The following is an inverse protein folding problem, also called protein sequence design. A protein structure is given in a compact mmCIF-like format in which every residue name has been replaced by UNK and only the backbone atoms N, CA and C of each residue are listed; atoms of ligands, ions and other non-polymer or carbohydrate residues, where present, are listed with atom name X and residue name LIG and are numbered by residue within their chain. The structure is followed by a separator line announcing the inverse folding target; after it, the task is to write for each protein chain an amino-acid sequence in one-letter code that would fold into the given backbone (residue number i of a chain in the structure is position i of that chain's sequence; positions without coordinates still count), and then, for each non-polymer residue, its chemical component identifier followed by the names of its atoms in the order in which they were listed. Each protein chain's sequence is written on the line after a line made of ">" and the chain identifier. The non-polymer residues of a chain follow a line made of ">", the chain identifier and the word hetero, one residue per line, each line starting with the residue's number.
data_IF_676508529438
#
_entry.id   IF_676508529438
#
_cell.length_a   1.000
_cell.length_b   1.000
_cell.length_c   1.000
_cell.angle_alpha   90.00
_cell.angle_beta   90.00
_cell.angle_gamma   90.00
#
_symmetry.space_group_name_H-M   'P 1'
#
loop_
_entity.id
_entity.type
_entity.pdbx_description
1 polymer ?
#
# COMPACT_ATOMS: atom_id res chain seq x y z
N UNK A 1 1.86 -8.06 -47.43
CA UNK A 1 2.10 -9.65 -47.04
C UNK A 1 3.39 -10.22 -47.91
N UNK A 2 4.41 -9.78 -47.83
CA UNK A 2 5.53 -10.59 -48.19
C UNK A 2 5.25 -11.79 -48.28
N UNK A 3 5.47 -12.82 -50.01
CA UNK A 3 5.50 -13.54 -50.20
C UNK A 3 6.89 -14.98 -50.33
N UNK A 4 7.21 -15.69 -49.87
CA UNK A 4 8.41 -16.31 -49.48
C UNK A 4 8.22 -16.64 -51.63
N UNK A 5 9.43 -17.01 -52.34
CA UNK A 5 9.14 -17.47 -54.02
C UNK A 5 8.13 -18.86 -54.19
N UNK A 6 8.19 -19.04 -52.87
CA UNK A 6 6.94 -20.92 -52.92
C UNK A 6 5.15 -20.28 -52.74
N UNK A 7 5.55 -18.70 -52.89
CA UNK A 7 3.78 -18.62 -52.34
C UNK A 7 3.54 -18.67 -50.74
N UNK A 8 4.03 -18.96 -50.12
CA UNK A 8 3.66 -18.80 -48.49
C UNK A 8 4.05 -17.15 -47.74
N UNK A 9 3.02 -16.78 -47.43
CA UNK A 9 3.28 -16.10 -46.06
C UNK A 9 4.44 -15.76 -45.39
N UNK A 10 5.04 -15.07 -45.31
CA UNK A 10 6.20 -14.80 -44.50
C UNK A 10 5.57 -13.92 -43.22
N UNK A 11 5.69 -14.89 -41.88
CA UNK A 11 5.51 -15.04 -40.70
C UNK A 11 5.92 -13.38 -40.49
N UNK A 12 5.07 -12.67 -40.53
CA UNK A 12 5.67 -10.86 -40.04
C UNK A 12 4.96 -11.41 -38.18
N UNK A 13 5.79 -11.27 -37.52
CA UNK A 13 6.01 -11.13 -35.93
C UNK A 13 5.56 -10.58 -35.53
N UNK A 14 5.95 -8.72 -35.81
CA UNK A 14 5.43 -7.51 -36.03
C UNK A 14 3.96 -7.26 -35.51
N UNK A 15 3.36 -7.98 -36.74
CA UNK A 15 1.95 -7.99 -37.05
C UNK A 15 0.59 -8.85 -36.17
N UNK A 16 1.52 -9.86 -35.33
CA UNK A 16 1.00 -10.70 -34.42
C UNK A 16 0.86 -10.44 -33.69
N UNK A 17 2.55 -9.57 -32.97
CA UNK A 17 3.01 -8.67 -31.76
C UNK A 17 1.22 -7.57 -31.30
N UNK A 18 1.30 -6.57 -32.59
CA UNK A 18 0.49 -5.56 -33.15
C UNK A 18 -1.23 -6.20 -32.65
N UNK A 19 -1.30 -7.47 -33.80
CA UNK A 19 -2.92 -7.81 -32.96
C UNK A 19 -2.87 -8.47 -31.12
N UNK A 20 -1.81 -9.11 -30.75
CA UNK A 20 -2.25 -9.32 -29.46
C UNK A 20 -2.15 -8.47 -28.34
N UNK A 21 -1.46 -7.04 -28.38
CA UNK A 21 -1.30 -6.01 -28.11
C UNK A 21 -2.82 -4.62 -28.44
N UNK A 22 -3.24 -5.39 -29.53
CA UNK A 22 -4.49 -4.29 -29.98
C UNK A 22 -5.33 -3.84 -28.97
N UNK A 23 -5.39 -4.77 -28.27
CA UNK A 23 -6.64 -4.47 -26.92
C UNK A 23 -5.97 -3.25 -25.92
N UNK A 24 -5.04 -2.86 -26.20
CA UNK A 24 -4.41 -1.79 -25.17
C UNK A 24 -4.46 -0.70 -25.75
N UNK A 25 -5.15 -0.64 -27.43
CA UNK A 25 -5.28 0.97 -28.28
C UNK A 25 -6.49 1.19 -27.28
N UNK A 26 -7.47 0.77 -26.69
CA UNK A 26 -8.88 0.50 -26.46
C UNK A 26 -9.00 0.99 -24.73
N UNK A 27 -7.64 0.90 -24.73
CA UNK A 27 -7.84 0.91 -22.84
C UNK A 27 -7.52 2.98 -22.66
N UNK A 28 -8.72 3.87 -22.19
CA UNK A 28 -8.94 4.82 -21.54
C UNK A 28 -7.72 5.28 -21.02
N UNK A 29 -6.78 6.01 -21.65
CA UNK A 29 -6.28 7.20 -21.18
C UNK A 29 -6.50 7.59 -20.03
N UNK A 30 -5.66 7.83 -18.77
CA UNK A 30 -6.56 8.79 -17.91
C UNK A 30 -5.38 8.38 -16.48
N UNK A 31 -5.92 9.64 -15.31
CA UNK A 31 -5.46 9.70 -14.59
C UNK A 31 -5.93 8.41 -13.39
N UNK A 32 -4.76 7.49 -12.98
CA UNK A 32 -5.40 5.93 -11.78
C UNK A 32 -5.79 7.07 -10.75
N UNK A 33 -6.55 6.56 -10.10
CA UNK A 33 -7.40 6.68 -8.83
C UNK A 33 -6.93 7.47 -7.84
N UNK A 34 -5.88 6.44 -7.54
CA UNK A 34 -4.64 6.70 -6.44
C UNK A 34 -4.04 8.00 -6.83
N UNK A 35 -3.91 8.21 -7.63
CA UNK A 35 -3.01 9.19 -8.14
C UNK A 35 -3.66 10.93 -7.84
N UNK A 36 -5.17 10.49 -8.66
CA UNK A 36 -6.24 11.59 -8.56
C UNK A 36 -6.41 12.29 -6.83
N UNK A 37 -6.38 11.27 -5.91
CA UNK A 37 -6.91 11.11 -4.55
C UNK A 37 -5.74 12.14 -4.17
N UNK A 38 -4.56 12.09 -4.35
CA UNK A 38 -3.32 12.51 -3.97
C UNK A 38 -3.37 14.20 -4.42
N UNK A 39 -3.84 14.12 -5.90
CA UNK A 39 -3.72 15.82 -6.23
C UNK A 39 -5.03 16.44 -5.64
N UNK A 40 -5.83 15.90 -5.74
CA UNK A 40 -7.36 16.06 -4.66
C UNK A 40 -7.29 16.42 -2.86
N UNK A 41 -6.07 15.79 -2.43
CA UNK A 41 -5.37 15.98 -1.23
C UNK A 41 -4.94 17.49 -0.67
N UNK A 42 -5.58 17.82 0.85
CA UNK A 42 -5.52 19.12 1.35
C UNK A 42 -3.79 19.45 1.28
N UNK A 43 -3.15 18.14 1.34
CA UNK A 43 -1.62 18.26 1.20
C UNK A 43 -1.31 19.13 0.40
N UNK A 44 -1.60 18.76 -0.67
CA UNK A 44 -1.48 19.52 -1.88
C UNK A 44 -1.71 21.26 -1.87
N UNK A 45 -2.48 21.85 -1.22
CA UNK A 45 -2.61 23.11 -0.66
C UNK A 45 -1.26 23.64 -0.03
N UNK A 46 -0.39 23.98 -0.64
CA UNK A 46 0.84 24.22 -0.31
C UNK A 46 1.21 25.81 0.89
N UNK A 47 1.97 25.16 1.45
CA UNK A 47 2.57 26.17 2.34
C UNK A 47 4.12 26.28 2.31
N UNK A 48 4.65 27.11 3.72
CA UNK A 48 6.13 27.20 3.11
C UNK A 48 6.70 26.19 4.42
N UNK A 49 6.07 25.23 5.15
CA UNK A 49 6.41 24.11 5.52
C UNK A 49 6.11 22.81 5.04
N UNK A 50 5.40 22.36 3.75
CA UNK A 50 5.00 21.44 3.37
C UNK A 50 6.52 20.76 2.78
N UNK A 51 5.99 19.62 2.31
CA UNK A 51 7.20 18.70 2.11
C UNK A 51 7.76 18.83 0.94
N UNK A 52 8.62 18.55 0.33
CA UNK A 52 8.75 18.57 -1.12
C UNK A 52 7.78 17.83 -2.26
N UNK A 53 7.71 16.75 -1.32
CA UNK A 53 6.91 15.71 -2.23
C UNK A 53 5.45 16.70 -2.70
N UNK A 54 5.00 17.02 -1.67
CA UNK A 54 3.78 17.09 -1.80
C UNK A 54 3.66 19.05 -2.61
N UNK A 55 5.18 19.63 -2.90
CA UNK A 55 5.18 20.73 -3.52
C UNK A 55 5.43 19.82 -5.31
N UNK A 56 5.74 18.56 -5.31
CA UNK A 56 5.81 18.67 -6.52
C UNK A 56 4.29 17.90 -6.79
N UNK A 57 3.54 17.33 -6.09
CA UNK A 57 2.49 17.40 -6.17
C UNK A 57 1.10 17.69 -6.85
N UNK A 58 1.82 19.57 -6.05
CA UNK A 58 1.15 20.69 -6.50
C UNK A 58 1.53 21.32 -7.77
N UNK A 59 2.80 20.95 -8.10
CA UNK A 59 2.97 20.88 -9.38
C UNK A 59 2.71 20.06 -10.52
N UNK A 60 2.54 19.05 -10.24
CA UNK A 60 2.29 18.00 -11.13
C UNK A 60 0.54 18.70 -11.43
N UNK A 61 0.15 19.06 -10.43
CA UNK A 61 -1.95 19.45 -10.53
C UNK A 61 -1.87 20.73 -11.55
N UNK A 62 -0.42 21.34 -11.16
CA UNK A 62 -0.78 22.50 -12.85
C UNK A 62 -0.41 22.18 -13.77
N UNK A 63 0.68 21.33 -13.82
CA UNK A 63 0.98 20.25 -15.30
C UNK A 63 -0.70 20.12 -16.03
N UNK A 64 -0.83 19.32 -15.03
CA UNK A 64 -2.06 18.35 -15.70
C UNK A 64 -2.95 19.55 -16.38
N UNK A 65 -3.66 20.24 -15.56
CA UNK A 65 -4.21 21.15 -15.61
C UNK A 65 -3.87 22.48 -17.22
N UNK A 66 -2.54 22.33 -17.41
CA UNK A 66 -2.14 23.22 -18.73
C UNK A 66 -1.14 22.28 -19.85
N UNK A 67 -0.35 22.11 -19.62
CA UNK A 67 0.90 21.29 -20.90
C UNK A 67 0.23 19.55 -20.73
N UNK A 68 -0.05 19.30 -20.07
CA UNK A 68 -0.40 17.70 -19.69
C UNK A 68 -1.96 17.59 -19.99
N UNK A 69 -2.86 18.75 -20.01
CA UNK A 69 -4.37 18.56 -20.69
C UNK A 69 -5.10 17.37 -20.37
N UNK A 70 -5.19 16.95 -19.23
CA UNK A 70 -5.30 15.81 -18.02
C UNK A 70 -4.31 14.70 -17.92
N UNK A 71 -3.51 14.93 -18.79
CA UNK A 71 -2.88 13.75 -18.72
C UNK A 71 -1.54 14.21 -17.83
N UNK A 72 -1.33 12.70 -17.24
CA UNK A 72 0.08 13.13 -16.80
C UNK A 72 1.66 13.40 -17.37
N UNK A 73 2.47 13.53 -17.00
CA UNK A 73 3.71 13.65 -17.63
C UNK A 73 4.43 12.29 -18.09
N UNK A 74 4.75 11.99 -19.02
CA UNK A 74 5.24 10.67 -19.74
C UNK A 74 6.61 10.46 -19.01
N UNK A 75 6.58 8.96 -18.83
CA UNK A 75 7.55 8.41 -18.35
C UNK A 75 8.82 7.88 -19.04
N UNK A 76 8.49 8.20 -20.69
CA UNK A 76 9.84 8.16 -21.55
C UNK A 76 10.25 6.45 -21.98
N UNK A 77 9.52 5.49 -21.22
CA UNK A 77 9.57 4.61 -21.56
C UNK A 77 8.80 3.81 -22.95
N UNK A 78 9.71 3.00 -23.75
CA UNK A 78 9.08 2.23 -24.48
C UNK A 78 9.14 0.59 -24.47
N UNK A 79 8.17 0.03 -24.59
CA UNK A 79 8.08 -1.26 -24.36
C UNK A 79 9.05 -2.18 -25.25
N UNK A 80 9.90 -3.02 -25.28
CA UNK A 80 10.01 -3.35 -26.38
C UNK A 80 9.22 -4.36 -27.20
N UNK A 81 9.30 -4.40 -28.51
CA UNK A 81 9.03 -4.86 -29.73
C UNK A 81 9.42 -4.86 -30.86
N UNK A 82 8.67 -6.36 -31.75
CA UNK A 82 9.35 -6.41 -33.19
C UNK A 82 9.41 -5.35 -34.14
N UNK A 83 10.85 -5.13 -34.26
CA UNK A 83 10.94 -3.68 -35.17
C UNK A 83 12.80 -3.65 -36.18
N UNK A 84 12.89 -3.38 -36.90
CA UNK A 84 14.07 -3.05 -36.76
C UNK A 84 14.74 -1.82 -36.21
N UNK A 85 16.06 -2.36 -35.82
CA UNK A 85 16.48 -0.84 -34.57
C UNK A 85 16.49 0.38 -34.75
N UNK A 86 16.95 0.64 -36.22
CA UNK A 86 16.60 1.77 -36.63
C UNK A 86 15.47 2.75 -36.23
N UNK A 87 13.89 1.73 -36.45
CA UNK A 87 12.68 2.53 -35.93
C UNK A 87 12.82 2.29 -34.34
N UNK A 88 13.04 1.07 -34.20
CA UNK A 88 13.15 1.24 -32.48
C UNK A 88 13.31 2.54 -31.93
N UNK A 89 14.82 2.76 -32.52
CA UNK A 89 15.64 4.06 -31.42
C UNK A 89 14.97 5.34 -31.94
N UNK A 90 14.31 5.75 -32.83
CA UNK A 90 13.52 6.69 -33.47
C UNK A 90 12.44 6.65 -32.45
N UNK A 91 11.38 6.01 -32.60
CA UNK A 91 10.44 5.95 -31.50
C UNK A 91 10.70 6.48 -30.16
N UNK A 92 11.65 5.42 -29.78
CA UNK A 92 11.94 5.85 -28.11
C UNK A 92 12.69 7.52 -28.05
N UNK A 93 13.31 7.79 -29.20
CA UNK A 93 13.89 9.16 -28.89
C UNK A 93 12.64 10.24 -29.03
N UNK A 94 11.67 9.74 -29.53
CA UNK A 94 10.18 10.63 -29.84
C UNK A 94 9.63 10.68 -27.97
N UNK A 95 9.43 9.38 -27.28
CA UNK A 95 8.70 9.74 -26.19
C UNK A 95 10.27 9.92 -25.05
N UNK A 96 11.35 9.73 -25.39
CA UNK A 96 11.89 10.21 -24.47
C UNK A 96 12.50 12.01 -24.48
N UNK A 97 12.04 12.13 -25.88
CA UNK A 97 12.08 13.96 -25.70
C UNK A 97 10.75 14.70 -25.39
N UNK A 98 9.76 13.91 -25.29
CA UNK A 98 8.59 13.94 -25.14
C UNK A 98 8.55 14.36 -23.48
N UNK A 99 8.84 13.39 -22.80
CA UNK A 99 9.28 12.94 -21.30
C UNK A 99 9.88 14.11 -21.04
N UNK A 100 11.31 14.14 -21.16
CA UNK A 100 12.44 15.70 -21.42
C UNK A 100 11.56 16.88 -21.08
N UNK A 101 10.49 17.36 -21.98
CA UNK A 101 9.78 18.71 -22.21
C UNK A 101 8.64 18.44 -21.13
N UNK A 102 8.08 17.53 -20.73
CA UNK A 102 7.40 17.41 -19.58
C UNK A 102 8.06 17.78 -18.14
N UNK A 103 9.03 17.01 -17.73
CA UNK A 103 9.85 17.29 -16.96
C UNK A 103 10.12 19.02 -16.46
N UNK A 104 10.42 19.46 -17.67
CA UNK A 104 11.10 20.74 -17.68
C UNK A 104 9.98 21.88 -17.49
N UNK A 105 8.44 21.29 -17.87
CA UNK A 105 7.49 21.89 -17.36
C UNK A 105 7.02 21.68 -16.05
N UNK A 106 6.98 20.38 -15.53
CA UNK A 106 6.81 20.44 -14.02
C UNK A 106 7.86 21.36 -13.30
N UNK A 107 9.23 21.39 -13.76
CA UNK A 107 10.15 22.14 -12.95
C UNK A 107 9.92 23.64 -13.03
N UNK A 108 9.29 23.95 -14.03
CA UNK A 108 9.12 25.28 -14.03
C UNK A 108 7.83 25.28 -13.21
N UNK A 109 6.75 24.69 -13.01
CA UNK A 109 5.91 24.77 -11.69
C UNK A 109 6.37 24.63 -10.60
N UNK A 110 6.85 23.62 -10.38
CA UNK A 110 7.85 23.60 -8.96
C UNK A 110 8.71 24.84 -9.07
N UNK A 111 9.27 25.29 -9.38
CA UNK A 111 9.72 26.92 -9.42
C UNK A 111 9.12 28.12 -8.91
N UNK A 112 8.03 27.98 -9.73
CA UNK A 112 6.96 29.07 -9.56
C UNK A 112 5.99 28.60 -8.05
N UNK A 113 5.88 27.56 -7.82
CA UNK A 113 5.33 26.96 -6.73
C UNK A 113 6.16 27.89 -5.16
N UNK A 114 7.78 27.62 -5.61
CA UNK A 114 8.52 27.50 -4.10
C UNK A 114 8.98 29.21 -4.37
N UNK A 115 8.64 29.70 -5.32
CA UNK A 115 8.93 31.08 -4.96
C UNK A 115 7.21 32.21 -4.82
N UNK A 116 5.97 31.18 -4.70
CA UNK A 116 5.16 31.87 -4.46
C UNK A 116 4.73 31.92 -3.08
N UNK A 117 5.44 30.30 -2.08
CA UNK A 117 5.38 30.11 -0.67
C UNK A 117 6.49 30.99 0.21
N UNK A 118 7.59 31.37 -0.96
CA UNK A 118 8.64 32.23 0.02
C UNK A 118 9.53 30.97 0.35
N UNK A 119 10.18 29.99 -0.30
CA UNK A 119 11.21 28.91 -0.73
C UNK A 119 12.38 29.09 -1.74
N UNK A 120 13.11 29.19 -1.18
CA UNK A 120 14.28 29.43 -2.60
C UNK A 120 14.15 28.33 -3.62
N UNK A 121 14.46 28.95 -4.78
CA UNK A 121 14.50 28.10 -6.08
C UNK A 121 15.43 27.33 -5.96
N UNK A 122 15.43 26.32 -6.63
CA UNK A 122 16.90 24.76 -6.68
C UNK A 122 17.23 24.26 -5.72
N UNK A 123 15.74 24.25 -4.03
CA UNK A 123 15.98 23.25 -3.29
C UNK A 123 15.69 22.41 -3.68
N UNK A 124 14.68 21.66 -4.66
CA UNK A 124 14.18 20.39 -5.29
C UNK A 124 15.13 20.58 -6.60
N UNK A 125 16.29 19.26 -6.23
CA UNK A 125 16.73 19.25 -7.65
C UNK A 125 15.88 18.45 -9.10
N UNK A 126 16.46 18.93 -10.33
CA UNK A 126 16.24 18.49 -11.66
C UNK A 126 15.90 16.78 -11.64
N UNK A 127 16.84 16.22 -10.69
CA UNK A 127 17.12 14.39 -10.42
C UNK A 127 15.63 14.26 -9.98
N UNK A 128 15.62 14.94 -9.09
CA UNK A 128 13.83 14.65 -8.19
C UNK A 128 13.06 14.62 -8.87
N UNK A 129 12.84 15.90 -9.51
CA UNK A 129 11.42 15.98 -10.22
C UNK A 129 11.52 15.05 -11.62
N UNK A 130 12.64 14.55 -12.23
CA UNK A 130 12.66 13.89 -13.45
C UNK A 130 12.12 12.38 -12.70
N UNK A 131 12.90 11.75 -11.38
CA UNK A 131 12.41 10.75 -11.38
C UNK A 131 10.69 10.83 -10.83
N UNK A 132 10.58 11.72 -10.00
CA UNK A 132 8.67 12.42 -10.04
C UNK A 132 7.94 11.96 -11.07
N UNK A 133 8.34 12.62 -11.86
CA UNK A 133 7.44 12.51 -13.47
C UNK A 133 7.50 10.82 -13.97
N UNK A 134 9.31 10.17 -13.93
CA UNK A 134 8.64 8.90 -14.24
C UNK A 134 7.71 8.12 -13.40
N UNK A 135 7.79 8.11 -12.43
CA UNK A 135 6.70 7.40 -11.28
C UNK A 135 5.64 8.12 -11.13
N UNK A 136 4.98 9.05 -11.53
CA UNK A 136 3.83 9.95 -11.42
C UNK A 136 2.61 9.09 -11.50
N UNK A 137 2.59 8.50 -12.06
CA UNK A 137 1.76 7.25 -12.63
C UNK A 137 1.38 6.15 -11.60
N UNK A 138 2.30 6.08 -10.61
CA UNK A 138 2.60 4.93 -9.76
C UNK A 138 2.59 5.65 -8.33
N UNK A 139 2.58 6.95 -7.89
CA UNK A 139 2.84 7.47 -6.47
C UNK A 139 1.42 6.36 -5.66
N UNK A 140 1.91 6.79 -4.44
CA UNK A 140 1.12 6.17 -3.51
C UNK A 140 1.87 7.03 -2.08
N UNK A 141 0.63 7.38 -1.10
CA UNK A 141 0.85 7.98 0.01
C UNK A 141 -0.12 7.03 1.11
N UNK A 142 0.23 6.49 2.15
CA UNK A 142 0.65 5.95 3.13
C UNK A 142 0.19 6.62 3.99
N UNK A 143 -1.16 6.86 5.02
CA UNK A 143 -1.39 7.09 6.49
C UNK A 143 -2.09 6.05 7.41
N UNK A 144 -1.11 6.42 8.56
CA UNK A 144 -1.44 5.31 9.69
C UNK A 144 -2.35 5.74 10.15
N UNK A 145 -3.11 5.31 11.02
CA UNK A 145 -3.57 5.94 12.62
C UNK A 145 -2.71 5.95 13.54
N UNK A 146 -2.56 6.44 14.81
CA UNK A 146 -1.90 6.07 15.97
C UNK A 146 -2.34 5.00 16.57
N UNK A 147 -1.13 4.13 17.15
CA UNK A 147 -1.39 3.46 18.17
C UNK A 147 -2.48 3.69 19.38
N UNK A 148 -2.27 4.89 19.50
CA UNK A 148 -3.31 4.95 20.89
C UNK A 148 -5.28 5.60 20.36
N UNK A 149 -5.36 5.50 18.92
CA UNK A 149 -6.85 5.50 18.41
C UNK A 149 -6.85 3.88 18.09
N UNK A 150 -6.54 3.31 17.64
CA UNK A 150 -6.59 1.72 18.02
C UNK A 150 -6.97 1.40 19.11
N UNK A 151 -6.30 1.32 19.96
CA UNK A 151 -6.73 1.17 21.57
C UNK A 151 -7.75 1.93 21.92
N UNK A 152 -8.26 3.06 21.59
CA UNK A 152 -9.31 3.93 22.10
C UNK A 152 -10.75 3.43 22.06
N UNK A 153 -11.62 3.91 22.90
CA UNK A 153 -12.46 3.27 22.51
C UNK A 153 -13.27 3.84 21.26
N UNK A 154 -14.10 3.24 20.54
CA UNK A 154 -14.77 3.48 19.13
C UNK A 154 -16.12 3.98 19.37
N UNK A 155 -16.61 5.14 18.30
CA UNK A 155 -17.59 5.30 17.89
C UNK A 155 -18.80 4.16 18.12
N UNK A 156 -19.97 4.33 18.47
CA UNK A 156 -20.91 2.69 17.75
C UNK A 156 -21.29 2.91 16.95
N UNK A 157 -21.06 3.75 16.01
CA UNK A 157 -20.88 3.92 14.44
C UNK A 157 -20.12 3.37 14.04
N UNK A 158 -18.94 2.81 14.49
CA UNK A 158 -17.81 2.27 13.75
C UNK A 158 -17.38 0.68 13.61
N UNK A 159 -18.52 0.55 12.32
CA UNK A 159 -18.50 -0.70 11.90
C UNK A 159 -17.34 -1.51 11.26
N UNK A 160 -16.06 -1.06 11.53
CA UNK A 160 -14.64 -1.61 11.02
C UNK A 160 -14.65 -2.95 11.35
N UNK A 161 -14.30 -3.07 12.72
CA UNK A 161 -14.54 -4.58 13.29
C UNK A 161 -15.65 -5.46 13.23
N UNK A 162 -16.85 -4.92 13.26
CA UNK A 162 -17.81 -5.94 12.93
C UNK A 162 -17.91 -6.29 11.38
N UNK A 163 -17.65 -5.47 10.43
CA UNK A 163 -17.48 -5.83 8.53
C UNK A 163 -16.26 -7.11 8.71
N UNK A 164 -15.11 -6.84 9.54
CA UNK A 164 -14.19 -7.87 9.86
C UNK A 164 -14.40 -8.69 10.25
N UNK A 165 -14.72 -8.70 11.35
CA UNK A 165 -15.64 -10.21 11.92
C UNK A 165 -16.88 -11.17 11.06
N UNK A 166 -17.05 -9.96 9.99
CA UNK A 166 -18.05 -10.89 8.99
C UNK A 166 -17.51 -11.47 7.90
N UNK A 167 -15.96 -11.19 7.58
CA UNK A 167 -15.60 -11.55 6.36
C UNK A 167 -14.69 -12.64 7.13
N UNK A 168 -15.46 -13.93 5.86
CA UNK A 168 -14.83 -15.32 6.35
C UNK A 168 -13.51 -15.13 6.01
N UNK A 169 -12.82 -14.50 4.90
CA UNK A 169 -11.35 -14.72 4.52
C UNK A 169 -10.14 -14.28 5.42
N UNK A 170 -11.11 -13.03 6.58
CA UNK A 170 -10.01 -12.64 7.59
C UNK A 170 -10.44 -12.79 8.90
N UNK A 171 -11.49 -13.35 9.21
CA UNK A 171 -12.59 -13.51 10.66
C UNK A 171 -11.50 -14.72 11.39
N UNK A 172 -10.45 -15.17 11.29
CA UNK A 172 -9.84 -16.06 12.10
C UNK A 172 -8.73 -14.83 12.50
N UNK A 173 -8.31 -14.41 11.74
CA UNK A 173 -6.94 -13.47 11.92
C UNK A 173 -6.93 -12.39 12.87
N UNK A 174 -8.32 -11.93 12.38
CA UNK A 174 -8.72 -10.61 13.35
C UNK A 174 -9.53 -10.90 14.78
N UNK A 175 -9.84 -12.40 14.81
CA UNK A 175 -9.68 -12.63 15.92
C UNK A 175 -8.52 -13.20 17.04
N UNK A 176 -7.68 -13.78 16.19
CA UNK A 176 -5.96 -13.91 16.85
C UNK A 176 -5.77 -12.39 17.63
N UNK A 177 -5.74 -11.35 16.28
CA UNK A 177 -5.74 -9.77 16.93
C UNK A 177 -6.16 -9.61 17.95
N UNK A 178 -7.69 -10.14 18.29
CA UNK A 178 -8.29 -9.64 19.27
C UNK A 178 -8.10 -10.47 20.54
N UNK A 179 -7.37 -11.67 20.52
CA UNK A 179 -7.21 -12.78 21.59
C UNK A 179 -6.11 -12.11 22.02
N UNK A 180 -5.13 -11.64 21.29
CA UNK A 180 -3.48 -11.19 21.07
C UNK A 180 -4.02 -9.36 22.61
N UNK A 181 -5.36 -8.77 21.92
CA UNK A 181 -5.26 -8.02 22.86
C UNK A 181 -6.18 -8.31 24.20
N UNK A 182 -6.55 -9.26 24.34
CA UNK A 182 -7.22 -10.43 25.60
C UNK A 182 -6.18 -10.43 26.20
N UNK A 183 -5.01 -11.11 25.74
CA UNK A 183 -3.91 -11.68 26.80
C UNK A 183 -3.22 -10.43 27.22
N UNK A 184 -2.99 -9.70 26.37
CA UNK A 184 -2.33 -8.04 27.37
C UNK A 184 -3.25 -7.83 28.34
N UNK A 185 -4.44 -7.86 28.13
CA UNK A 185 -5.42 -7.15 29.31
C UNK A 185 -5.55 -8.41 30.34
N UNK A 186 -5.51 -9.74 30.04
CA UNK A 186 -4.97 -10.87 31.41
C UNK A 186 -3.58 -10.53 32.00
N UNK A 187 -2.87 -10.50 31.69
CA UNK A 187 -1.10 -9.77 31.86
C UNK A 187 -1.72 -8.91 32.67
N UNK A 188 -2.11 -7.81 33.08
CA UNK A 188 -1.80 -6.84 33.65
C UNK A 188 -2.80 -6.96 34.97
N UNK A 189 -3.74 -8.33 34.81
CA UNK A 189 -4.61 -8.29 35.74
C UNK A 189 -3.65 -9.24 36.92
N UNK A 190 -3.47 -10.54 35.65
CA UNK A 190 -2.66 -11.43 36.87
C UNK A 190 -1.50 -11.68 36.75
N UNK A 191 -1.10 -10.47 36.02
CA UNK A 191 0.57 -10.58 35.97
C UNK A 191 1.85 -11.98 35.72
N UNK A 192 0.66 -12.46 34.76
CA UNK A 192 1.38 -13.92 34.28
C UNK A 192 0.53 -13.97 32.99
N UNK A 193 1.01 -14.21 31.77
CA UNK A 193 0.54 -15.00 30.30
C UNK A 193 -0.97 -15.86 30.91
N UNK A 194 -1.70 -15.93 30.27
CA UNK A 194 -2.61 -17.51 30.01
C UNK A 194 -1.54 -18.65 29.28
N UNK A 195 -2.00 -19.71 30.30
CA UNK A 195 -1.41 -21.07 29.84
C UNK A 195 0.22 -21.08 30.15
N UNK A 196 0.31 -20.31 31.10
CA UNK A 196 1.46 -19.86 32.43
C UNK A 196 2.37 -21.57 32.68
N UNK A 197 1.23 -22.16 33.59
CA UNK A 197 1.00 -23.54 34.22
C UNK A 197 -0.19 -24.33 33.89
N UNK A 198 0.42 -25.43 33.58
CA UNK A 198 -0.72 -26.74 33.42
C UNK A 198 -1.49 -26.69 34.10
N UNK A 199 -1.38 -26.72 35.61
CA UNK A 199 -2.97 -26.74 36.32
C UNK A 199 -3.90 -26.06 36.35
N UNK A 200 -3.64 -24.64 35.93
CA UNK A 200 -4.66 -23.67 35.14
C UNK A 200 -5.02 -23.60 34.20
N UNK A 201 -5.00 -24.19 33.56
CA UNK A 201 -5.57 -24.62 32.03
C UNK A 201 -6.96 -23.58 31.68
N UNK A 202 -7.40 -24.57 32.72
CA UNK A 202 -9.43 -24.30 32.35
C UNK A 202 -9.78 -23.00 33.39
N UNK A 203 -9.11 -22.79 34.04
CA UNK A 203 -9.18 -21.14 34.52
C UNK A 203 -8.89 -20.06 33.70
N UNK A 204 -7.30 -20.40 33.53
CA UNK A 204 -7.37 -19.38 32.37
C UNK A 204 -7.98 -19.38 31.13
N UNK A 205 -8.67 -20.34 30.64
CA UNK A 205 -9.41 -19.98 29.63
C UNK A 205 -10.92 -18.82 30.07
N UNK A 206 -10.93 -19.62 31.02
CA UNK A 206 -12.24 -18.96 31.66
C UNK A 206 -12.27 -17.42 31.96
N UNK A 207 -11.18 -16.89 31.91
CA UNK A 207 -10.28 -15.58 32.90
C UNK A 207 -10.18 -14.91 31.11
N UNK A 208 -9.98 -15.31 30.23
CA UNK A 208 -8.72 -14.83 29.20
C UNK A 208 -10.52 -14.78 28.30
N UNK A 209 -11.27 -15.71 28.15
CA UNK A 209 -12.99 -15.36 27.62
C UNK A 209 -13.69 -14.08 28.62
N UNK A 210 -13.53 -13.71 29.43
CA UNK A 210 -13.70 -12.99 30.55
C UNK A 210 -12.85 -11.43 29.80
N UNK A 211 -11.73 -11.67 29.89
CA UNK A 211 -10.71 -10.26 29.13
C UNK A 211 -11.34 -9.95 27.61
N UNK A 212 -11.10 -10.38 26.96
CA UNK A 212 -11.45 -10.56 25.46
C UNK A 212 -13.07 -9.93 25.46
N UNK A 213 -14.30 -10.41 26.30
CA UNK A 213 -15.60 -9.39 26.22
C UNK A 213 -14.96 -8.21 26.88
N UNK A 214 -14.48 -8.03 28.11
CA UNK A 214 -14.07 -6.53 28.38
C UNK A 214 -13.85 -5.60 27.30
N UNK A 215 -11.72 -5.74 26.84
CA UNK A 215 -11.65 -5.65 25.27
C UNK A 215 -12.57 -5.01 24.74
N UNK A 216 -13.76 -6.32 24.29
CA UNK A 216 -14.35 -5.49 23.00
C UNK A 216 -15.07 -4.89 23.53
N UNK A 217 -15.99 -5.13 24.32
CA UNK A 217 -16.99 -3.63 24.59
C UNK A 217 -16.46 -2.55 25.16
N UNK A 218 -15.41 -2.65 25.70
CA UNK A 218 -14.67 -1.16 25.90
C UNK A 218 -14.04 -0.61 24.52
N UNK A 219 -13.82 -1.28 23.54
CA UNK A 219 -13.12 -0.84 22.74
C UNK A 219 -14.05 -0.81 21.23
N UNK A 220 -14.91 -1.71 21.34
CA UNK A 220 -16.07 -1.55 20.45
C UNK A 220 -17.71 -1.77 20.98
N UNK A 221 -18.21 -1.03 20.92
CA UNK A 221 -19.20 -0.52 21.87
C UNK A 221 -20.40 -1.47 21.28
N UNK A 222 -21.35 -2.69 21.39
CA UNK A 222 -21.94 -3.24 20.42
C UNK A 222 -21.75 -4.29 19.74
N UNK A 223 -20.53 -4.97 19.77
CA UNK A 223 -19.70 -5.79 18.85
C UNK A 223 -19.51 -6.73 19.46
N UNK A 224 -20.25 -8.14 19.42
CA UNK A 224 -19.68 -9.49 19.91
C UNK A 224 -18.31 -9.67 19.41
N UNK A 225 -17.49 -10.28 19.79
CA UNK A 225 -16.27 -10.95 19.64
C UNK A 225 -16.44 -12.19 18.36
N UNK A 226 -17.19 -12.81 18.54
CA UNK A 226 -17.38 -14.11 17.66
C UNK A 226 -16.37 -15.12 18.07
N UNK A 227 -15.63 -14.98 18.28
CA UNK A 227 -14.59 -15.54 18.75
C UNK A 227 -14.79 -17.27 18.97
N UNK A 228 -14.39 -18.10 18.20
CA UNK A 228 -14.60 -19.59 18.55
C UNK A 228 -13.53 -20.36 19.92
N UNK A 229 -14.35 -20.89 20.80
CA UNK A 229 -14.20 -21.51 21.93
C UNK A 229 -12.40 -22.01 21.75
N UNK A 230 -12.14 -22.65 20.59
CA UNK A 230 -11.40 -23.41 20.01
C UNK A 230 -10.21 -22.47 20.13
N UNK A 231 -10.51 -21.14 19.50
CA UNK A 231 -9.50 -20.51 19.46
C UNK A 231 -8.92 -19.48 20.56
N UNK A 232 -9.84 -19.23 21.43
CA UNK A 232 -9.63 -19.27 23.00
C UNK A 232 -8.27 -20.11 23.77
N UNK A 233 -8.80 -21.61 23.60
CA UNK A 233 -8.22 -22.77 24.40
C UNK A 233 -6.56 -22.60 23.58
N UNK A 234 -6.46 -22.38 22.31
CA UNK A 234 -5.11 -22.73 21.21
C UNK A 234 -4.52 -21.32 21.97
N UNK A 235 -4.61 -20.10 22.15
CA UNK A 235 -3.88 -19.50 22.80
C UNK A 235 -3.83 -19.46 23.92
N UNK A 236 -4.63 -19.85 24.98
CA UNK A 236 -4.13 -20.66 26.23
C UNK A 236 -3.06 -21.70 26.02
N UNK A 237 -3.25 -22.43 25.29
CA UNK A 237 -2.15 -23.49 25.15
C UNK A 237 -1.07 -22.95 24.09
N UNK A 238 -0.36 -22.11 23.81
CA UNK A 238 0.37 -21.54 23.38
C UNK A 238 1.33 -21.11 24.29
N UNK A 239 0.88 -20.44 25.59
CA UNK A 239 1.45 -20.66 26.69
C UNK A 239 2.81 -19.04 27.09
N UNK A 240 2.13 -18.50 25.92
CA UNK A 240 3.18 -16.95 25.54
C UNK A 240 4.54 -17.73 25.02
N UNK A 241 4.55 -18.61 23.90
CA UNK A 241 5.71 -19.48 23.80
C UNK A 241 6.36 -18.61 22.51
N UNK A 242 7.54 -18.34 22.33
CA UNK A 242 7.75 -17.70 21.05
C UNK A 242 8.61 -19.22 19.80
N UNK A 243 7.85 -19.81 19.00
CA UNK A 243 8.58 -20.31 18.22
C UNK A 243 9.09 -20.06 17.39
N UNK A 244 10.32 -20.14 17.42
CA UNK A 244 11.67 -19.63 15.99
C UNK A 244 11.21 -19.79 14.81
N UNK A 245 10.70 -20.94 14.23
CA UNK A 245 9.97 -20.79 12.56
C UNK A 245 8.94 -19.71 12.96
N UNK A 246 8.22 -19.16 13.33
CA UNK A 246 7.04 -18.40 13.68
C UNK A 246 7.74 -16.83 13.73
N UNK A 247 8.88 -16.76 14.51
CA UNK A 247 9.59 -15.45 15.16
C UNK A 247 10.02 -15.26 13.22
N UNK A 248 11.02 -16.39 12.92
CA UNK A 248 11.41 -16.23 11.41
C UNK A 248 10.66 -15.76 10.69
N UNK A 249 9.81 -16.01 10.37
CA UNK A 249 8.70 -15.42 9.57
C UNK A 249 8.20 -14.00 9.42
N UNK A 250 7.65 -13.80 10.76
CA UNK A 250 7.59 -12.21 11.47
C UNK A 250 8.36 -11.59 10.97
N UNK A 251 9.91 -12.06 11.90
CA UNK A 251 10.76 -11.57 11.46
C UNK A 251 11.39 -10.98 9.99
N UNK A 252 11.38 -11.71 9.23
CA UNK A 252 11.69 -11.64 7.57
C UNK A 252 10.26 -10.34 6.96
N UNK A 253 9.09 -10.72 7.68
CA UNK A 253 8.27 -9.54 7.44
C UNK A 253 8.48 -7.92 7.93
N UNK A 254 8.54 -7.88 9.18
CA UNK A 254 9.30 -6.80 9.53
C UNK A 254 10.62 -6.21 9.35
N UNK A 255 11.53 -6.91 8.80
CA UNK A 255 12.35 -6.65 8.11
C UNK A 255 12.48 -6.07 6.72
N UNK A 256 11.45 -6.62 5.77
CA UNK A 256 11.20 -6.15 4.37
C UNK A 256 10.21 -4.49 4.66
N UNK A 257 9.38 -5.03 5.40
CA UNK A 257 8.89 -3.11 5.76
C UNK A 257 9.48 -2.40 5.90
N UNK A 258 10.38 -2.40 7.17
CA UNK A 258 11.90 -1.52 7.60
C UNK A 258 12.13 -1.01 6.36
N UNK A 259 12.76 -1.64 4.98
CA UNK A 259 13.56 -1.84 4.28
C UNK A 259 12.67 -1.09 3.46
N UNK A 260 11.05 -0.74 2.93
CA UNK A 260 10.65 -0.24 2.32
C UNK A 260 10.46 1.68 2.59
N UNK A 261 10.18 1.63 4.37
CA UNK A 261 10.49 2.64 5.11
C UNK A 261 11.49 3.35 4.45
N UNK A 262 12.83 2.67 4.92
CA UNK A 262 13.96 3.25 4.98
C UNK A 262 14.43 3.64 3.46
N UNK A 263 13.76 3.47 2.41
CA UNK A 263 14.49 3.45 0.87
C UNK A 263 13.16 4.67 0.63
N UNK A 264 12.21 4.56 0.94
CA UNK A 264 10.97 5.27 0.13
C UNK A 264 10.27 4.46 -0.81
N UNK A 265 11.21 3.38 -0.83
CA UNK A 265 10.68 2.18 -2.56
C UNK A 265 10.15 1.03 -2.15
N UNK A 266 8.94 1.02 -2.94
CA UNK A 266 8.03 -0.30 -2.84
C UNK A 266 6.80 0.61 -1.65
N UNK A 267 5.62 0.05 -1.68
CA UNK A 267 4.52 0.42 -0.83
C UNK A 267 4.90 -0.84 0.27
N UNK A 268 4.61 0.09 1.56
CA UNK A 268 4.69 -0.44 2.84
C UNK A 268 3.19 -0.78 3.07
N UNK A 269 2.99 -1.78 3.95
CA UNK A 269 1.18 -2.74 4.19
C UNK A 269 0.84 -1.57 5.02
N UNK A 270 -0.53 -1.48 4.61
CA UNK A 270 -1.33 -0.88 5.51
C UNK A 270 -2.33 -1.37 6.48
N UNK A 271 -1.79 -0.61 7.76
CA UNK A 271 -2.88 -1.42 8.79
C UNK A 271 -1.61 -2.23 9.35
N UNK A 272 -2.51 -3.37 10.55
CA UNK A 272 -2.43 -4.40 11.03
C UNK A 272 -1.99 -5.82 9.88
N UNK A 273 -0.64 -6.30 10.08
CA UNK A 273 -0.53 -7.41 9.37
C UNK A 273 -0.40 -8.40 10.70
N UNK A 274 -1.14 -9.58 10.34
CA UNK A 274 -1.31 -10.56 11.24
C UNK A 274 -0.76 -11.80 10.41
N UNK A 275 -0.11 -12.91 10.69
CA UNK A 275 0.34 -14.14 10.45
C UNK A 275 -0.03 -14.95 11.22
N UNK A 276 -1.34 -16.12 10.52
CA UNK A 276 -1.47 -17.34 11.30
C UNK A 276 -0.83 -18.32 11.12
N UNK A 277 0.22 -19.24 12.01
CA UNK A 277 1.08 -19.80 11.74
C UNK A 277 0.03 -21.35 11.73
N UNK A 278 -0.77 -21.51 12.17
CA UNK A 278 -1.65 -22.03 12.21
C UNK A 278 -2.44 -22.88 10.71
N UNK A 279 -2.87 -21.84 9.93
CA UNK A 279 -3.43 -21.96 8.84
C UNK A 279 -2.41 -21.79 7.42
N UNK A 280 -1.01 -20.97 7.95
CA UNK A 280 0.12 -20.82 7.38
C UNK A 280 -0.58 -19.44 6.17
N UNK A 281 -1.49 -18.75 7.06
CA UNK A 281 -2.13 -18.09 6.00
C UNK A 281 -1.63 -16.18 6.70
N UNK A 282 -1.83 -15.50 5.81
CA UNK A 282 -1.20 -13.96 6.21
C UNK A 282 -2.57 -12.70 5.83
N UNK A 283 -3.41 -12.06 6.69
CA UNK A 283 -4.05 -10.92 6.74
C UNK A 283 -3.37 -9.57 6.68
N UNK A 284 -3.89 -8.58 6.00
CA UNK A 284 -3.77 -7.30 6.44
C UNK A 284 -4.80 -6.40 6.28
N UNK A 285 -5.23 -5.21 7.73
CA UNK A 285 -6.45 -5.12 7.53
C UNK A 285 -5.98 -3.79 8.78
N UNK A 286 -6.85 -2.70 7.98
CA UNK A 286 -6.87 -1.34 9.06
C UNK A 286 -8.11 -1.44 10.43
N UNK A 287 -7.71 -0.77 11.35
CA UNK A 287 -8.40 -0.87 12.30
C UNK A 287 -8.70 0.59 12.67
#
# INVERSE_FOLDING_TARGET
>A
MQRTVEGVPVAEDNFSEALANAHRVWIPMGIPYEVRQIMDDPAADITRESDDFWIMVAALRAFVASEGKGLLPLDGLVPDMTATTELYLEMQRVYQAQAAADVAAVMRHVEELLVSIGREKGIIPEESVRSFCKLARHMRVMRYKPLAEEVACRSSDDATIKTLLENEDVQADVSLYLLLRAADRFYKENHRFPGSFDEEIDEDIAQLKGALLSVVSETYPGVSPQVSDDLVSEIVRFGASELHSVASVVGGIGAQESIKIITGQFVPAEGNVVYNAMACTTSVFAL
#
